data_IF_630185336276
#
_entry.id   IF_630185336276
#
_cell.length_a   1.000
_cell.length_b   1.000
_cell.length_c   1.000
_cell.angle_alpha   90.00
_cell.angle_beta   90.00
_cell.angle_gamma   90.00
#
_symmetry.space_group_name_H-M   'P 1'
#
loop_
_entity.id
_entity.type
_entity.pdbx_description
1 polymer ?
#
# COMPACT_ATOMS: atom_id res chain seq x y z
N UNK A 1 -25.93 -1.22 -20.38
CA UNK A 1 -24.60 0.21 -20.58
C UNK A 1 -24.99 1.30 -19.41
N UNK A 2 -24.44 1.70 -18.72
CA UNK A 2 -24.83 2.94 -18.18
C UNK A 2 -23.65 3.66 -18.66
N UNK A 3 -23.96 5.05 -19.25
CA UNK A 3 -23.20 5.80 -20.12
C UNK A 3 -22.01 6.61 -19.08
N UNK A 4 -20.83 6.53 -19.52
CA UNK A 4 -19.60 6.86 -18.88
C UNK A 4 -20.15 8.48 -18.97
N UNK A 5 -20.24 9.63 -18.15
CA UNK A 5 -20.17 11.01 -18.54
C UNK A 5 -18.90 11.83 -17.61
N UNK A 6 -18.42 12.82 -18.65
CA UNK A 6 -17.61 13.16 -18.87
C UNK A 6 -17.57 14.33 -17.27
N UNK A 7 -17.16 14.37 -15.85
CA UNK A 7 -17.17 14.85 -14.62
C UNK A 7 -17.33 16.38 -14.72
N UNK A 8 -16.22 16.86 -16.48
CA UNK A 8 -16.32 18.56 -15.87
C UNK A 8 -17.39 18.94 -17.32
N UNK A 9 -17.77 18.42 -18.83
CA UNK A 9 -18.94 19.20 -19.13
C UNK A 9 -20.28 18.24 -19.37
N UNK A 10 -20.26 17.19 -18.62
CA UNK A 10 -21.47 16.16 -18.56
C UNK A 10 -21.64 15.72 -20.13
N UNK A 11 -20.80 15.47 -20.73
CA UNK A 11 -21.35 14.81 -22.40
C UNK A 11 -21.11 13.38 -22.06
N UNK A 12 -21.42 12.65 -22.74
CA UNK A 12 -21.20 10.93 -22.37
C UNK A 12 -19.46 10.78 -23.13
N UNK A 13 -18.90 9.50 -22.86
CA UNK A 13 -17.80 9.31 -22.93
C UNK A 13 -17.90 7.95 -23.16
N UNK A 14 -17.18 7.15 -24.40
CA UNK A 14 -16.54 6.16 -25.21
C UNK A 14 -15.70 5.20 -24.20
N UNK A 15 -16.07 4.01 -23.51
CA UNK A 15 -14.82 3.53 -22.99
C UNK A 15 -13.42 3.16 -24.12
N UNK A 16 -14.02 2.66 -25.40
CA UNK A 16 -12.75 2.65 -26.04
C UNK A 16 -11.94 3.94 -26.05
N UNK A 17 -12.22 5.07 -25.75
CA UNK A 17 -11.77 6.29 -25.77
C UNK A 17 -10.90 6.76 -24.57
N UNK A 18 -11.02 6.35 -23.44
CA UNK A 18 -10.72 6.28 -22.32
C UNK A 18 -9.99 5.96 -21.71
N UNK A 19 -9.76 4.20 -22.88
CA UNK A 19 -9.21 3.12 -22.46
C UNK A 19 -7.10 3.92 -23.50
N UNK A 20 -7.67 4.98 -24.22
CA UNK A 20 -6.78 5.24 -24.86
C UNK A 20 -6.01 6.57 -24.85
N UNK A 21 -6.90 7.66 -24.02
CA UNK A 21 -6.68 8.36 -23.51
C UNK A 21 -7.77 9.30 -22.76
N UNK A 22 -7.29 9.67 -21.25
CA UNK A 22 -7.78 10.20 -20.39
C UNK A 22 -7.95 11.73 -20.98
N UNK A 23 -8.32 12.14 -21.99
CA UNK A 23 -8.50 13.26 -22.58
C UNK A 23 -10.19 13.42 -23.19
N UNK A 24 -11.32 14.34 -22.21
CA UNK A 24 -12.68 14.08 -22.80
C UNK A 24 -12.48 15.31 -24.26
N UNK A 25 -13.24 14.11 -25.36
CA UNK A 25 -13.25 14.51 -26.90
C UNK A 25 -14.57 15.66 -27.07
N UNK A 26 -14.44 15.83 -25.80
CA UNK A 26 -15.67 16.99 -26.22
C UNK A 26 -15.50 18.05 -25.63
N UNK A 27 -14.81 18.29 -24.40
CA UNK A 27 -14.17 19.92 -24.11
C UNK A 27 -12.46 19.81 -23.60
N UNK A 28 -12.16 18.80 -24.10
CA UNK A 28 -10.65 18.62 -24.27
C UNK A 28 -9.95 18.84 -23.00
N UNK A 29 -11.11 18.94 -22.18
CA UNK A 29 -10.11 18.52 -20.53
C UNK A 29 -9.59 17.10 -20.32
N UNK A 30 -8.11 17.87 -19.57
CA UNK A 30 -7.33 16.35 -19.32
C UNK A 30 -8.13 15.95 -17.94
N UNK A 31 -8.16 14.22 -18.19
CA UNK A 31 -9.38 14.18 -16.71
C UNK A 31 -8.16 13.35 -15.45
N UNK A 32 -6.63 13.24 -16.13
CA UNK A 32 -5.61 12.85 -15.49
C UNK A 32 -5.12 13.93 -14.26
N UNK A 33 -6.60 14.36 -13.64
CA UNK A 33 -6.32 15.38 -12.50
C UNK A 33 -6.40 15.48 -11.26
N UNK A 34 -5.64 15.54 -10.35
CA UNK A 34 -6.38 15.25 -9.01
C UNK A 34 -7.97 15.78 -8.24
N UNK A 35 -8.48 16.81 -9.02
CA UNK A 35 -9.72 17.27 -9.38
C UNK A 35 -10.59 15.67 -9.66
N UNK A 36 -10.03 14.71 -10.20
CA UNK A 36 -11.03 13.46 -11.00
C UNK A 36 -10.87 12.48 -10.14
N UNK A 37 -9.86 12.38 -8.88
CA UNK A 37 -9.49 11.30 -8.24
C UNK A 37 -10.45 10.16 -8.49
N UNK A 38 -11.90 10.58 -7.71
CA UNK A 38 -13.08 9.63 -7.56
C UNK A 38 -13.69 8.82 -8.67
N UNK A 39 -13.20 9.43 -10.37
CA UNK A 39 -13.34 9.30 -11.17
C UNK A 39 -12.50 8.18 -11.76
N UNK A 40 -11.19 8.75 -11.83
CA UNK A 40 -10.36 7.69 -12.30
C UNK A 40 -10.18 6.73 -11.25
N UNK A 41 -10.85 6.75 -9.68
CA UNK A 41 -10.57 5.35 -9.36
C UNK A 41 -11.89 4.46 -9.90
N UNK A 42 -13.13 5.23 -10.07
CA UNK A 42 -13.84 4.07 -11.02
C UNK A 42 -13.22 3.53 -12.41
N UNK A 43 -13.02 4.03 -13.30
CA UNK A 43 -12.69 3.71 -14.35
C UNK A 43 -11.67 2.73 -13.97
N UNK A 44 -10.73 2.71 -13.21
CA UNK A 44 -9.87 1.94 -12.49
C UNK A 44 -10.64 0.62 -12.07
N UNK A 45 -11.53 0.61 -11.19
CA UNK A 45 -12.52 -0.23 -10.74
C UNK A 45 -13.17 -1.63 -11.84
N UNK A 46 -13.77 -0.16 -12.83
CA UNK A 46 -14.32 -0.93 -13.69
C UNK A 46 -13.49 -1.40 -14.42
N UNK A 47 -12.22 -1.70 -14.73
CA UNK A 47 -11.21 -2.27 -16.03
C UNK A 47 -11.22 -1.54 -17.52
N UNK A 48 -11.65 0.04 -17.37
CA UNK A 48 -11.76 0.29 -18.64
C UNK A 48 -10.24 1.09 -18.75
N UNK A 49 -9.36 1.54 -17.82
CA UNK A 49 -8.24 2.11 -18.22
C UNK A 49 -7.05 1.39 -17.33
N UNK A 50 -6.04 0.67 -18.35
CA UNK A 50 -5.55 -0.46 -17.56
C UNK A 50 -4.23 0.35 -16.85
N UNK A 51 -4.23 1.74 -17.90
CA UNK A 51 -2.40 2.70 -17.54
C UNK A 51 -2.87 3.92 -16.71
N UNK A 52 -3.30 3.53 -15.36
CA UNK A 52 -3.65 4.79 -14.08
C UNK A 52 -2.20 4.00 -13.29
N UNK A 53 -1.33 5.14 -13.44
CA UNK A 53 -0.37 5.29 -12.82
C UNK A 53 -0.34 5.53 -11.00
N UNK A 54 -0.73 4.69 -10.05
CA UNK A 54 -1.13 5.03 -8.26
C UNK A 54 -0.20 5.87 -8.02
N UNK A 55 0.94 5.91 -8.67
CA UNK A 55 2.15 6.28 -8.29
C UNK A 55 2.12 7.71 -8.80
N UNK A 56 1.78 8.54 -9.59
CA UNK A 56 2.08 9.55 -10.33
C UNK A 56 1.54 10.47 -9.37
N UNK A 57 2.57 11.58 -8.60
CA UNK A 57 2.45 12.11 -7.42
C UNK A 57 2.12 13.67 -7.73
N UNK A 58 2.07 13.60 -9.02
CA UNK A 58 1.25 14.96 -9.59
C UNK A 58 -0.18 14.72 -9.64
N UNK A 59 -0.64 13.52 -9.28
CA UNK A 59 -2.28 13.07 -9.05
C UNK A 59 -2.52 12.80 -7.50
N UNK A 60 -1.35 11.55 -7.28
CA UNK A 60 -1.41 11.14 -5.95
C UNK A 60 -0.45 11.59 -4.86
N UNK A 61 0.41 12.54 -4.92
CA UNK A 61 1.84 12.63 -4.20
C UNK A 61 1.48 13.47 -3.02
N UNK A 62 0.11 14.74 -2.83
CA UNK A 62 -0.19 14.73 -1.59
C UNK A 62 -0.86 14.39 -0.32
N UNK A 63 -1.02 13.44 -0.91
CA UNK A 63 -1.51 12.23 0.37
C UNK A 63 -0.82 11.55 0.71
N UNK A 64 0.53 11.17 -0.02
CA UNK A 64 1.46 10.82 0.57
C UNK A 64 1.95 11.41 1.94
N UNK A 65 2.46 13.07 1.27
CA UNK A 65 3.17 13.71 1.96
C UNK A 65 2.71 13.93 3.30
N UNK A 66 1.06 13.73 3.60
CA UNK A 66 0.61 14.45 4.72
C UNK A 66 0.95 12.85 5.93
N UNK A 67 1.24 11.72 5.08
CA UNK A 67 1.70 10.92 6.49
C UNK A 67 2.59 10.68 6.75
N UNK A 68 4.01 10.99 5.95
CA UNK A 68 5.63 11.25 5.87
C UNK A 68 5.43 12.76 6.94
N UNK A 69 4.87 13.77 6.97
CA UNK A 69 4.74 14.82 7.81
C UNK A 69 4.32 14.75 9.40
N UNK A 70 3.11 13.74 9.36
CA UNK A 70 2.36 14.14 10.78
C UNK A 70 2.71 12.76 11.74
N UNK A 71 3.56 11.55 11.28
CA UNK A 71 4.20 10.53 12.12
C UNK A 71 6.00 10.61 12.73
N UNK A 72 6.32 12.13 12.38
CA UNK A 72 8.16 11.99 12.61
C UNK A 72 8.72 13.52 13.58
N UNK A 73 7.53 13.87 14.36
CA UNK A 73 7.70 15.30 14.94
C UNK A 73 7.19 14.50 16.49
N UNK A 74 8.62 14.51 17.33
CA UNK A 74 8.77 14.54 18.93
C UNK A 74 7.35 14.40 19.74
N UNK A 75 7.59 12.45 19.92
CA UNK A 75 6.72 12.20 20.93
C UNK A 75 8.42 11.76 21.54
N UNK A 76 8.68 12.30 22.28
CA UNK A 76 9.85 11.84 23.49
C UNK A 76 9.59 10.36 23.74
N UNK A 77 10.72 9.79 23.49
CA UNK A 77 10.75 8.02 23.74
C UNK A 77 11.49 8.08 25.36
N UNK A 78 9.61 7.90 25.91
CA UNK A 78 10.14 8.01 27.75
C UNK A 78 10.87 6.65 27.85
N UNK A 79 12.28 7.24 28.29
CA UNK A 79 12.97 5.99 29.58
C UNK A 79 12.56 5.24 30.40
N UNK A 80 11.33 4.59 29.66
CA UNK A 80 10.63 3.26 30.48
C UNK A 80 11.97 2.41 30.26
N UNK A 81 13.13 1.91 30.70
CA UNK A 81 13.71 0.22 30.78
C UNK A 81 12.55 -0.09 31.57
N UNK A 82 12.13 -1.78 30.93
CA UNK A 82 10.91 -2.60 31.60
C UNK A 82 12.33 -2.93 32.60
N UNK A 83 11.67 -3.35 33.97
CA UNK A 83 12.94 -4.12 34.56
C UNK A 83 12.63 -5.53 34.52
N UNK A 84 14.03 -5.99 34.70
CA UNK A 84 14.44 -7.19 33.86
C UNK A 84 12.96 -8.34 34.85
N UNK A 85 12.45 -9.52 33.88
CA UNK A 85 11.28 -10.14 34.85
C UNK A 85 12.02 -11.08 35.69
N UNK A 86 11.35 -11.18 36.74
CA UNK A 86 11.80 -12.08 37.88
C UNK A 86 12.49 -12.94 37.52
N UNK A 87 12.06 -13.90 36.78
CA UNK A 87 12.58 -15.02 35.91
C UNK A 87 14.38 -15.21 35.91
N UNK A 88 14.86 -14.49 35.86
CA UNK A 88 16.03 -14.57 35.77
C UNK A 88 17.29 -14.50 36.71
N UNK A 89 16.13 -15.25 38.22
CA UNK A 89 16.63 -15.43 39.72
C UNK A 89 16.19 -16.97 40.09
N UNK A 90 16.63 -17.46 39.08
CA UNK A 90 17.11 -18.92 39.46
C UNK A 90 18.13 -19.90 38.57
N UNK A 91 18.90 -19.53 38.52
CA UNK A 91 20.26 -20.35 38.33
C UNK A 91 20.60 -21.68 39.20
N UNK A 92 19.40 -22.35 39.11
CA UNK A 92 19.24 -23.91 39.45
C UNK A 92 19.82 -24.98 38.49
N UNK A 93 21.26 -25.18 38.58
CA UNK A 93 22.36 -25.81 38.12
C UNK A 93 21.53 -27.16 37.24
N UNK A 94 21.59 -27.02 35.90
CA UNK A 94 21.10 -28.29 35.36
C UNK A 94 21.92 -27.95 33.79
N UNK A 95 22.56 -29.35 34.34
CA UNK A 95 23.98 -30.20 33.95
C UNK A 95 23.38 -30.86 32.27
N UNK A 96 23.59 -30.04 31.27
CA UNK A 96 23.85 -30.53 29.85
C UNK A 96 24.13 -31.90 29.55
N UNK A 97 23.67 -32.68 29.50
CA UNK A 97 23.55 -34.52 29.33
C UNK A 97 23.85 -34.49 27.38
N UNK A 98 24.74 -33.70 26.91
CA UNK A 98 24.85 -33.71 25.55
C UNK A 98 24.42 -35.60 24.48
N UNK A 99 23.38 -35.27 24.46
CA UNK A 99 23.57 -37.25 23.67
C UNK A 99 24.48 -37.64 22.46
N UNK A 100 25.49 -38.32 22.52
CA UNK A 100 26.19 -38.48 21.84
C UNK A 100 25.40 -39.84 20.55
N UNK A 101 25.49 -39.22 19.52
CA UNK A 101 25.58 -39.76 18.29
C UNK A 101 26.35 -40.35 17.77
N UNK A 102 26.26 -42.04 18.10
CA UNK A 102 27.23 -42.77 16.65
C UNK A 102 26.16 -44.18 16.71
N UNK A 103 26.03 -44.63 15.54
CA UNK A 103 26.26 -45.69 15.26
C UNK A 103 25.10 -45.96 13.85
N UNK A 104 25.33 -45.89 12.37
CA UNK A 104 24.44 -47.22 11.03
C UNK A 104 24.81 -47.77 11.92
N UNK A 105 23.43 -48.71 11.36
CA UNK A 105 23.26 -49.94 10.66
C UNK A 105 22.22 -50.09 9.72
N UNK A 106 21.92 -49.66 8.59
CA UNK A 106 20.62 -50.40 7.53
C UNK A 106 20.78 -51.72 8.10
N UNK A 107 19.63 -52.93 7.69
CA UNK A 107 19.39 -53.87 8.13
C UNK A 107 19.75 -54.72 6.78
N UNK A 108 19.94 -55.78 6.71
CA UNK A 108 19.89 -56.75 5.46
C UNK A 108 18.56 -57.53 6.12
#
# INVERSE_FOLDING_TARGET
>A
MESIICPECGEPLSEEGLAKSLICSHCNTNLKDKKYMDFLEFLMVSEIVDDIDFFDESVYGEEYIKYETTDFDDTEESSFQPNPPEWDNESEEHEEEWGEDSGNKWED
#
